data_IF_774249411198
#
_entry.id   IF_774249411198
#
_cell.length_a   1.000
_cell.length_b   1.000
_cell.length_c   1.000
_cell.angle_alpha   90.00
_cell.angle_beta   90.00
_cell.angle_gamma   90.00
#
_symmetry.space_group_name_H-M   'P 1'
#
loop_
_entity.id
_entity.type
_entity.pdbx_description
1 polymer ?
#
# COMPACT_ATOMS: atom_id res chain seq x y z
N UNK A 1 -17.48 28.34 -18.68
CA UNK A 1 -16.08 28.49 -19.13
C UNK A 1 -15.25 26.95 -19.35
N UNK A 2 -14.78 27.02 -20.27
CA UNK A 2 -13.78 25.98 -20.94
C UNK A 2 -13.13 24.97 -19.19
N UNK A 3 -13.36 24.04 -19.15
CA UNK A 3 -12.58 23.15 -17.94
C UNK A 3 -11.11 23.10 -18.71
N UNK A 4 -10.36 23.90 -18.06
CA UNK A 4 -9.25 24.20 -17.60
C UNK A 4 -8.72 22.64 -16.68
N UNK A 5 -8.94 21.75 -17.46
CA UNK A 5 -8.58 20.34 -17.00
C UNK A 5 -6.76 20.99 -16.45
N UNK A 6 -6.48 20.92 -15.29
CA UNK A 6 -5.08 20.89 -14.50
C UNK A 6 -4.49 19.75 -15.68
N UNK A 7 -3.20 20.03 -15.18
CA UNK A 7 -1.77 19.66 -16.02
C UNK A 7 -1.65 18.33 -15.48
N UNK A 8 -1.85 17.07 -15.99
CA UNK A 8 -1.17 15.82 -15.80
C UNK A 8 -0.07 15.87 -14.64
N UNK A 9 0.05 15.51 -13.61
CA UNK A 9 0.96 15.48 -12.33
C UNK A 9 1.49 14.12 -12.69
N UNK A 10 3.14 14.12 -12.30
CA UNK A 10 3.94 12.98 -11.89
C UNK A 10 4.27 12.61 -10.71
N UNK A 11 3.72 12.18 -9.88
CA UNK A 11 3.93 11.65 -8.40
C UNK A 11 3.40 11.21 -7.83
N UNK A 12 3.68 11.18 -6.19
CA UNK A 12 2.61 10.30 -5.48
C UNK A 12 1.78 11.55 -4.58
N UNK A 13 0.07 11.15 -4.73
CA UNK A 13 -0.39 11.90 -3.75
C UNK A 13 -0.86 11.24 -2.56
N UNK A 14 -0.42 11.34 -1.27
CA UNK A 14 -0.84 10.52 -0.06
C UNK A 14 -2.12 11.11 0.98
N UNK A 15 -3.38 10.13 0.27
CA UNK A 15 -4.55 10.59 0.32
C UNK A 15 -5.29 10.18 2.10
N UNK A 16 -5.73 11.23 2.71
CA UNK A 16 -6.23 10.38 3.87
C UNK A 16 -7.59 9.64 3.82
N UNK A 17 -7.87 8.63 3.02
CA UNK A 17 -9.12 7.70 2.47
C UNK A 17 -10.20 8.33 3.34
N UNK A 18 -11.42 9.07 3.19
CA UNK A 18 -12.02 8.75 4.12
C UNK A 18 -13.05 7.17 4.25
N UNK A 19 -13.74 7.33 5.28
CA UNK A 19 -14.43 6.05 5.10
C UNK A 19 -15.72 6.40 4.31
N UNK A 20 -15.98 5.26 4.16
CA UNK A 20 -17.48 4.63 2.85
C UNK A 20 -17.04 3.94 1.34
N UNK A 21 -16.38 5.18 0.80
CA UNK A 21 -16.08 5.28 -0.68
C UNK A 21 -14.81 4.04 -0.62
N UNK A 22 -14.90 3.22 -1.53
CA UNK A 22 -13.95 2.27 -2.13
C UNK A 22 -12.38 3.18 -2.55
N UNK A 23 -11.05 2.54 -2.27
CA UNK A 23 -9.96 2.95 -3.25
C UNK A 23 -10.50 3.71 -4.17
N UNK A 24 -10.75 2.93 -4.98
CA UNK A 24 -11.23 2.50 -6.73
C UNK A 24 -12.33 3.67 -6.83
N UNK A 25 -13.32 4.15 -6.06
CA UNK A 25 -14.00 5.23 -6.00
C UNK A 25 -13.27 6.68 -5.69
N UNK A 26 -12.56 7.14 -4.71
CA UNK A 26 -11.61 8.12 -4.68
C UNK A 26 -10.85 8.45 -6.18
N UNK A 27 -9.91 7.63 -6.56
CA UNK A 27 -9.17 7.41 -7.75
C UNK A 27 -10.12 7.65 -8.84
N UNK A 28 -11.21 7.00 -8.88
CA UNK A 28 -11.99 8.01 -10.11
C UNK A 28 -12.81 9.51 -9.85
N UNK A 29 -12.79 9.83 -8.67
CA UNK A 29 -12.58 11.20 -8.24
C UNK A 29 -11.84 12.10 -8.26
N UNK A 30 -10.36 11.73 -7.97
CA UNK A 30 -9.32 12.35 -8.75
C UNK A 30 -9.21 12.46 -9.71
N UNK A 31 -9.39 11.16 -10.82
CA UNK A 31 -9.18 11.57 -12.31
C UNK A 31 -10.21 12.54 -12.93
N UNK A 32 -11.10 12.62 -12.51
CA UNK A 32 -11.82 13.86 -12.68
C UNK A 32 -11.53 15.35 -13.16
N UNK A 33 -10.39 15.94 -12.13
CA UNK A 33 -9.25 16.65 -11.93
C UNK A 33 -8.58 17.03 -13.19
N UNK A 34 -8.54 15.93 -14.49
CA UNK A 34 -7.95 16.10 -15.42
C UNK A 34 -6.35 15.00 -15.51
N UNK A 35 -6.30 14.24 -14.18
CA UNK A 35 -5.45 13.07 -13.67
C UNK A 35 -5.73 11.99 -14.65
N UNK A 36 -5.52 11.48 -15.63
CA UNK A 36 -6.18 10.64 -16.76
C UNK A 36 -5.03 9.47 -16.57
N UNK A 37 -3.76 9.27 -16.42
CA UNK A 37 -2.96 8.11 -15.67
C UNK A 37 -2.82 8.43 -14.47
N UNK A 38 -3.28 7.65 -13.49
CA UNK A 38 -3.93 7.52 -12.53
C UNK A 38 -4.09 5.99 -11.70
N UNK A 39 -3.45 5.37 -10.88
CA UNK A 39 -3.99 4.36 -9.86
C UNK A 39 -3.54 4.22 -8.55
N UNK A 40 -3.23 3.14 -8.06
CA UNK A 40 -2.70 3.49 -6.21
C UNK A 40 -1.86 2.78 -5.91
N UNK A 41 -1.60 2.46 -4.77
CA UNK A 41 -0.24 1.56 -4.21
C UNK A 41 -1.32 0.89 -3.07
N UNK A 42 -1.77 -0.17 -3.03
CA UNK A 42 -2.81 -0.51 -1.86
C UNK A 42 -3.90 -0.59 -1.87
N UNK A 43 -4.88 -1.37 -1.37
CA UNK A 43 -6.23 -1.10 -1.38
C UNK A 43 -6.66 -0.90 -0.09
N UNK A 44 -7.19 0.27 0.40
CA UNK A 44 -8.02 0.11 1.91
C UNK A 44 -9.83 -0.55 1.41
N UNK A 45 -10.48 -1.34 1.90
CA UNK A 45 -11.76 -1.46 2.01
C UNK A 45 -12.62 0.07 2.30
N UNK A 46 -13.91 -0.21 2.09
CA UNK A 46 -14.71 0.84 2.21
C UNK A 46 -14.75 1.31 3.73
N UNK A 47 -14.62 0.84 4.53
CA UNK A 47 -15.17 0.48 6.14
C UNK A 47 -13.78 1.48 6.30
N UNK A 48 -12.38 1.18 5.91
CA UNK A 48 -11.63 1.68 5.85
C UNK A 48 -10.86 2.93 5.90
N UNK A 49 -9.99 4.08 6.54
CA UNK A 49 -9.69 5.29 6.97
C UNK A 49 -8.17 5.13 6.32
N UNK A 50 -7.53 6.51 5.63
CA UNK A 50 -6.27 6.78 6.66
C UNK A 50 -5.09 6.83 4.85
N UNK A 51 -4.00 6.43 4.77
CA UNK A 51 -3.25 6.41 4.08
C UNK A 51 -3.33 6.19 2.54
N UNK A 52 -4.08 6.61 1.84
CA UNK A 52 -4.20 5.94 0.24
C UNK A 52 -2.65 6.43 -0.42
N UNK A 53 -1.85 5.36 -1.19
CA UNK A 53 -1.12 6.20 -1.99
C UNK A 53 -2.09 6.56 -2.95
N UNK A 54 -2.10 7.56 -3.55
CA UNK A 54 -2.78 8.14 -5.22
C UNK A 54 -1.49 8.56 -6.12
N UNK A 55 -1.17 7.30 -7.16
CA UNK A 55 0.27 7.73 -7.83
C UNK A 55 -0.97 7.77 -9.46
N UNK A 56 0.14 9.39 -9.76
CA UNK A 56 -0.15 9.92 -10.74
C UNK A 56 1.02 10.15 -11.66
N UNK A 57 0.48 9.88 -12.75
CA UNK A 57 1.54 10.41 -14.11
C UNK A 57 2.49 9.01 -14.33
N UNK A 58 3.71 9.76 -14.13
CA UNK A 58 4.57 8.11 -14.29
C UNK A 58 5.06 8.01 -13.24
N UNK A 59 4.39 7.91 -11.90
CA UNK A 59 4.57 7.32 -10.88
C UNK A 59 3.38 6.10 -10.79
N UNK A 60 2.25 6.27 -11.49
CA UNK A 60 1.75 4.66 -11.63
C UNK A 60 2.78 3.16 -12.18
N UNK A 61 3.71 3.60 -12.83
CA UNK A 61 4.69 2.50 -12.85
C UNK A 61 5.66 2.17 -11.84
N UNK A 62 5.68 2.57 -10.80
CA UNK A 62 6.52 2.34 -9.19
C UNK A 62 5.93 1.60 -8.29
N UNK A 63 4.08 1.59 -8.78
CA UNK A 63 3.22 1.23 -7.42
C UNK A 63 4.17 -0.30 -7.11
N UNK A 64 4.39 -1.09 -8.14
CA UNK A 64 4.94 -2.09 -7.15
C UNK A 64 6.48 -2.30 -6.40
N UNK A 65 7.29 -1.46 -6.32
CA UNK A 65 8.05 -0.83 -5.56
C UNK A 65 7.61 0.02 -4.44
N UNK A 66 6.62 0.25 -4.23
CA UNK A 66 6.39 0.71 -3.51
C UNK A 66 5.84 0.02 -1.97
N UNK A 67 4.94 -1.10 -3.08
CA UNK A 67 4.30 -2.38 -2.19
C UNK A 67 5.36 -3.50 -2.01
N UNK A 68 6.40 -3.49 -2.70
CA UNK A 68 6.83 -4.96 -2.49
C UNK A 68 8.30 -4.97 -1.00
N UNK A 69 8.37 -5.42 -0.27
CA UNK A 69 9.27 -5.21 1.15
C UNK A 69 8.59 -3.83 2.52
N UNK A 70 7.53 -3.42 1.72
CA UNK A 70 6.95 -2.14 2.67
C UNK A 70 5.81 -2.72 3.60
N UNK A 71 6.16 -1.43 4.64
CA UNK A 71 5.46 -2.09 6.17
C UNK A 71 4.56 -0.91 5.77
N UNK A 72 3.56 -1.62 6.61
CA UNK A 72 2.27 -0.74 7.03
C UNK A 72 1.87 -0.46 8.61
N UNK A 73 1.33 0.34 9.09
CA UNK A 73 0.92 0.69 10.70
C UNK A 73 -0.65 1.31 10.24
N UNK A 74 -1.59 0.13 10.85
CA UNK A 74 -2.81 0.34 11.23
C UNK A 74 -3.19 0.73 13.19
N UNK A 75 -4.23 0.97 12.86
CA UNK A 75 -4.70 1.04 14.16
C UNK A 75 -6.58 0.72 14.03
N UNK A 76 -7.11 0.13 14.89
CA UNK A 76 -8.71 -0.56 14.41
C UNK A 76 -9.16 -0.54 15.09
N UNK A 77 -11.06 -1.07 15.23
CA UNK A 77 -11.19 -1.77 16.25
C UNK A 77 -12.18 -2.71 16.30
N UNK A 78 -12.01 -3.82 16.83
CA UNK A 78 -12.82 -5.52 16.90
C UNK A 78 -13.82 -5.33 17.57
N UNK A 79 -15.30 -5.55 17.26
CA UNK A 79 -16.34 -6.18 18.19
C UNK A 79 -16.21 -7.74 18.11
N UNK A 80 -15.86 -8.23 19.84
CA UNK A 80 -16.62 -9.61 19.68
C UNK A 80 -17.51 -10.16 20.14
N UNK A 81 -17.89 -11.36 19.59
CA UNK A 81 -19.29 -12.25 19.78
C UNK A 81 -20.12 -11.99 18.65
N UNK A 82 -19.28 -11.62 17.56
CA UNK A 82 -19.85 -11.41 16.27
C UNK A 82 -19.11 -12.12 14.97
N UNK A 83 -19.68 -12.85 13.97
CA UNK A 83 -18.87 -12.80 12.80
C UNK A 83 -19.77 -12.48 11.38
N UNK A 84 -18.92 -11.95 10.37
CA UNK A 84 -19.82 -11.88 9.06
C UNK A 84 -19.34 -12.25 7.93
N UNK A 85 -19.96 -12.37 6.79
CA UNK A 85 -19.33 -12.91 5.25
C UNK A 85 -18.33 -11.87 5.14
N UNK A 86 -18.00 -11.20 5.26
CA UNK A 86 -16.67 -10.14 4.94
C UNK A 86 -15.60 -9.68 6.46
N UNK A 87 -15.58 -10.53 7.13
CA UNK A 87 -15.09 -9.88 8.70
C UNK A 87 -15.09 -8.77 8.67
N UNK A 88 -15.38 -8.19 8.72
CA UNK A 88 -16.07 -6.58 9.16
C UNK A 88 -17.73 -5.99 9.01
N UNK A 89 -17.97 -4.98 9.69
CA UNK A 89 -18.80 -4.81 9.78
C UNK A 89 -19.88 -4.68 9.08
N UNK A 90 -19.36 -4.48 7.85
CA UNK A 90 -20.34 -4.18 6.19
C UNK A 90 -20.70 -5.20 5.78
N UNK A 91 -20.69 -6.73 6.20
CA UNK A 91 -21.26 -7.54 6.05
C UNK A 91 -22.30 -8.00 6.58
N UNK A 92 -22.75 -9.41 6.38
CA UNK A 92 -24.16 -9.87 6.91
C UNK A 92 -23.63 -10.89 7.75
N UNK A 93 -24.20 -10.72 8.78
CA UNK A 93 -24.32 -11.37 10.25
C UNK A 93 -24.25 -13.34 10.17
N UNK A 94 -23.55 -13.84 10.04
CA UNK A 94 -23.39 -15.31 9.85
C UNK A 94 -23.55 -15.93 11.44
N UNK A 95 -23.02 -15.39 12.33
CA UNK A 95 -23.90 -15.73 13.52
C UNK A 95 -22.79 -14.57 15.08
N UNK A 96 -23.68 -14.98 15.78
CA UNK A 96 -23.49 -14.07 17.50
C UNK A 96 -23.24 -15.22 18.26
N UNK A 97 -22.24 -15.09 19.29
CA UNK A 97 -22.04 -15.90 20.55
C UNK A 97 -21.79 -14.92 21.75
N UNK A 98 -21.94 -15.27 22.72
CA UNK A 98 -21.69 -15.04 24.16
C UNK A 98 -19.92 -14.99 24.26
N UNK A 99 -19.52 -13.85 24.64
CA UNK A 99 -18.65 -13.34 24.72
C UNK A 99 -17.97 -12.69 26.28
N UNK A 100 -19.32 -12.94 27.23
CA UNK A 100 -18.69 -12.42 28.53
C UNK A 100 -18.01 -13.63 29.37
N UNK A 101 -17.59 -14.75 28.58
CA UNK A 101 -16.35 -15.52 29.38
C UNK A 101 -14.67 -15.08 29.13
N UNK A 102 -14.62 -13.88 27.76
CA UNK A 102 -13.80 -13.44 27.81
C UNK A 102 -13.34 -12.02 28.61
N UNK A 103 -11.99 -12.52 29.45
CA UNK A 103 -10.95 -10.66 30.05
C UNK A 103 -10.43 -10.03 28.99
N UNK A 104 -9.96 -9.01 29.51
CA UNK A 104 -9.29 -8.16 28.90
C UNK A 104 -7.87 -9.01 28.99
N UNK A 105 -7.26 -9.52 29.76
CA UNK A 105 -6.26 -10.20 29.97
C UNK A 105 -6.27 -11.17 28.97
N UNK A 106 -7.31 -12.17 28.75
CA UNK A 106 -7.46 -12.69 27.17
C UNK A 106 -7.26 -12.06 25.92
N UNK A 107 -7.69 -10.66 25.79
CA UNK A 107 -7.69 -9.78 24.89
C UNK A 107 -6.34 -9.68 24.79
N UNK A 108 -5.47 -9.06 26.08
CA UNK A 108 -4.33 -8.30 25.64
C UNK A 108 -3.56 -9.94 24.72
N UNK A 109 -3.51 -11.09 25.50
CA UNK A 109 -2.80 -12.16 25.34
C UNK A 109 -2.97 -12.90 24.11
N UNK A 110 -4.02 -12.31 23.07
CA UNK A 110 -4.68 -12.33 22.12
C UNK A 110 -3.94 -12.14 21.45
N UNK A 111 -3.98 -10.30 21.17
CA UNK A 111 -3.36 -9.62 20.55
C UNK A 111 -1.76 -9.51 20.28
N UNK A 112 -1.12 -9.72 21.23
CA UNK A 112 0.51 -10.22 21.40
C UNK A 112 0.74 -11.15 20.85
N UNK A 113 -0.17 -12.46 20.79
CA UNK A 113 -0.11 -13.48 19.54
C UNK A 113 -0.01 -13.03 18.54
N UNK A 114 -0.34 -11.69 17.72
CA UNK A 114 -0.07 -11.49 16.56
C UNK A 114 1.27 -11.03 16.16
N UNK A 115 2.12 -11.16 17.03
CA UNK A 115 3.64 -10.69 16.78
C UNK A 115 4.28 -11.90 16.29
N UNK A 116 5.21 -11.43 15.24
CA UNK A 116 5.84 -12.34 14.36
C UNK A 116 5.49 -12.82 12.82
N UNK A 117 6.43 -14.06 12.49
CA UNK A 117 5.87 -14.41 10.90
C UNK A 117 4.53 -15.78 10.78
N UNK A 118 3.80 -15.68 10.64
CA UNK A 118 2.84 -16.01 10.54
C UNK A 118 1.98 -16.39 9.22
N UNK A 119 1.45 -17.56 8.56
CA UNK A 119 0.41 -17.99 7.93
C UNK A 119 -0.88 -17.11 8.37
N UNK A 120 -1.43 -16.66 7.03
CA UNK A 120 -2.86 -16.07 7.55
C UNK A 120 -3.91 -16.31 6.11
N UNK A 121 -5.14 -16.62 6.23
CA UNK A 121 -5.96 -16.61 5.55
C UNK A 121 -6.13 -15.59 4.68
N UNK A 122 -6.50 -15.50 3.56
CA UNK A 122 -6.55 -14.05 2.76
C UNK A 122 -8.27 -14.33 3.34
N UNK A 123 -8.77 -12.89 3.32
CA UNK A 123 -10.33 -12.58 3.32
C UNK A 123 -11.17 -13.25 1.85
N UNK A 124 -12.00 -13.64 1.31
CA UNK A 124 -13.14 -14.18 0.53
C UNK A 124 -13.44 -12.55 -0.72
N UNK A 125 -13.40 -11.55 0.33
CA UNK A 125 -13.98 -10.18 -0.39
C UNK A 125 -12.53 -9.57 0.37
N UNK A 126 -11.76 -10.01 -0.83
CA UNK A 126 -10.54 -9.55 -1.34
C UNK A 126 -9.77 -8.85 -2.20
N UNK A 127 -9.31 -8.05 -3.02
CA UNK A 127 -8.54 -7.61 -4.35
C UNK A 127 -7.51 -8.66 -4.78
N UNK A 128 -7.22 -9.48 -3.57
CA UNK A 128 -6.09 -10.91 -4.59
C UNK A 128 -6.92 -11.69 -5.41
N UNK A 129 -6.24 -11.88 -6.65
CA UNK A 129 -7.13 -12.65 -7.73
C UNK A 129 -6.31 -14.11 -7.69
N UNK A 130 -7.10 -14.83 -8.19
CA UNK A 130 -7.02 -16.25 -8.46
C UNK A 130 -7.26 -16.55 -9.91
N UNK A 131 -6.07 -17.04 -10.95
CA UNK A 131 -6.79 -17.34 -12.12
C UNK A 131 -6.75 -15.70 -13.26
N UNK A 132 -6.49 -14.95 -12.22
CA UNK A 132 -6.72 -13.61 -12.87
C UNK A 132 -7.87 -12.88 -12.42
N UNK A 133 -8.50 -13.24 -11.86
CA UNK A 133 -10.05 -12.54 -11.49
C UNK A 133 -9.74 -12.44 -9.56
N UNK A 134 -9.97 -11.27 -9.67
CA UNK A 134 -10.17 -11.10 -7.71
C UNK A 134 -11.09 -11.94 -7.28
N UNK A 135 -11.21 -12.30 -5.87
CA UNK A 135 -11.84 -13.20 -5.00
C UNK A 135 -13.08 -12.64 -4.93
N UNK A 136 -13.07 -11.19 -4.23
CA UNK A 136 -14.28 -10.25 -4.24
C UNK A 136 -15.40 -10.23 -5.15
N UNK A 137 -14.89 -10.66 -6.54
CA UNK A 137 -15.65 -10.67 -7.70
C UNK A 137 -16.38 -12.02 -7.36
N UNK A 138 -15.78 -13.20 -7.76
CA UNK A 138 -15.97 -14.42 -7.34
C UNK A 138 -16.72 -14.32 -6.15
N UNK A 139 -16.80 -13.95 -4.91
CA UNK A 139 -17.70 -14.42 -3.84
C UNK A 139 -19.11 -13.73 -4.06
N UNK A 140 -19.21 -12.06 -4.60
CA UNK A 140 -20.29 -11.38 -5.30
C UNK A 140 -20.87 -12.35 -5.96
N UNK A 141 -20.28 -12.90 -7.09
CA UNK A 141 -21.02 -13.89 -7.97
C UNK A 141 -21.49 -15.37 -7.13
N UNK A 142 -21.18 -15.40 -5.97
CA UNK A 142 -21.70 -16.41 -4.97
C UNK A 142 -20.73 -17.70 -5.56
N UNK A 143 -19.29 -17.88 -5.94
CA UNK A 143 -18.85 -18.81 -7.00
C UNK A 143 -17.60 -19.10 -5.49
N UNK A 144 -17.48 -20.74 -5.83
CA UNK A 144 -16.60 -21.39 -4.83
C UNK A 144 -15.00 -20.37 -4.69
N UNK A 145 -14.76 -20.33 -3.58
CA UNK A 145 -13.77 -19.22 -3.57
C UNK A 145 -11.91 -20.17 -3.00
N UNK A 146 -11.42 -20.56 -3.80
CA UNK A 146 -10.41 -21.17 -3.25
C UNK A 146 -9.89 -20.56 -2.00
N UNK A 147 -9.45 -21.60 -1.13
CA UNK A 147 -9.20 -21.35 0.36
C UNK A 147 -7.50 -20.58 -0.23
N UNK A 148 -6.91 -19.22 0.09
CA UNK A 148 -5.60 -18.55 -0.08
C UNK A 148 -5.07 -18.46 1.38
N UNK A 149 -3.95 -19.20 1.53
CA UNK A 149 -3.26 -18.41 2.86
C UNK A 149 -1.66 -17.87 2.38
N UNK A 150 -1.33 -16.70 2.87
CA UNK A 150 0.21 -15.71 3.00
C UNK A 150 1.02 -15.67 3.85
N UNK A 151 1.60 -16.33 3.78
CA UNK A 151 2.82 -15.49 4.89
C UNK A 151 2.34 -13.84 4.85
N UNK A 152 2.68 -13.38 6.47
CA UNK A 152 2.54 -12.22 6.80
C UNK A 152 3.82 -11.98 8.00
N UNK A 153 4.44 -10.86 8.17
CA UNK A 153 4.97 -10.39 9.19
C UNK A 153 4.43 -9.69 10.49
N UNK A 154 4.35 -9.13 11.63
CA UNK A 154 4.06 -8.58 12.12
C UNK A 154 4.98 -8.06 13.24
N UNK A 155 5.68 -7.12 13.09
CA UNK A 155 6.77 -6.37 13.73
C UNK A 155 6.41 -6.41 15.32
N UNK A 156 4.82 -5.28 15.11
CA UNK A 156 4.76 -5.05 16.78
C UNK A 156 2.82 -4.94 16.78
N UNK A 157 2.69 -5.38 17.80
CA UNK A 157 1.23 -5.25 18.26
C UNK A 157 0.68 -5.03 19.29
N UNK A 158 -0.32 -4.19 19.96
CA UNK A 158 -0.78 -3.14 20.82
C UNK A 158 -2.09 -2.88 21.18
N UNK A 159 -2.21 -3.51 21.98
CA UNK A 159 -4.22 -3.24 23.00
C UNK A 159 -3.88 -2.26 23.34
N UNK A 160 -4.65 -0.94 22.57
CA UNK A 160 -4.91 0.14 22.92
C UNK A 160 -5.81 0.38 24.29
N UNK A 161 -7.08 -0.46 24.27
CA UNK A 161 -7.99 -0.23 25.18
C UNK A 161 -9.06 -1.51 24.86
N UNK A 162 -9.67 -1.74 26.17
CA UNK A 162 -10.39 -3.24 26.13
C UNK A 162 -11.47 -2.40 27.04
N UNK A 163 -12.47 -2.52 26.09
CA UNK A 163 -14.42 -1.61 26.23
C UNK A 163 -15.08 -3.10 26.13
N UNK A 164 -15.21 -4.33 26.85
CA UNK A 164 -15.43 -5.34 26.26
C UNK A 164 -17.25 -4.84 26.02
N UNK A 165 -17.62 -5.57 24.54
CA UNK A 165 -17.45 -6.07 23.50
C UNK A 165 -15.98 -5.63 23.00
N UNK A 166 -16.13 -4.27 22.68
CA UNK A 166 -14.97 -3.72 21.78
C UNK A 166 -13.58 -3.63 22.32
N UNK A 167 -12.40 -3.49 21.44
CA UNK A 167 -11.03 -3.93 21.71
C UNK A 167 -10.29 -3.31 20.20
N UNK A 168 -9.80 -1.84 21.19
CA UNK A 168 -8.89 -0.93 19.81
C UNK A 168 -7.78 -1.59 20.40
N UNK A 169 -7.15 -1.55 19.49
CA UNK A 169 -5.58 -2.47 18.73
C UNK A 169 -4.61 -1.07 17.89
N UNK A 170 -3.27 -1.64 17.85
CA UNK A 170 -2.60 -1.31 17.03
C UNK A 170 -1.39 -2.20 16.72
N UNK A 171 -1.43 -2.06 15.05
CA UNK A 171 -0.26 -3.11 14.21
C UNK A 171 0.45 -2.49 13.31
N UNK A 172 1.95 -2.91 13.31
CA UNK A 172 2.89 -2.70 12.40
C UNK A 172 3.08 -3.83 11.71
N UNK A 173 2.55 -4.01 10.04
CA UNK A 173 3.02 -4.95 9.67
C UNK A 173 3.51 -5.05 7.88
N UNK A 174 4.01 -6.47 7.95
CA UNK A 174 4.00 -6.26 6.40
C UNK A 174 3.31 -5.86 5.10
N UNK A 175 3.49 -5.49 3.91
CA UNK A 175 2.49 -4.88 3.42
C UNK A 175 1.71 -6.78 2.87
N UNK A 176 0.59 -6.13 3.00
CA UNK A 176 -0.33 -7.45 2.58
C UNK A 176 -1.06 -8.31 3.50
N UNK A 177 -0.79 -7.83 4.76
CA UNK A 177 -1.39 -8.82 6.19
C UNK A 177 -3.20 -7.82 5.50
N UNK A 178 -3.70 -8.40 6.04
CA UNK A 178 -5.05 -8.34 5.95
C UNK A 178 -5.98 -8.81 7.68
N UNK A 179 -5.88 -7.14 8.39
CA UNK A 179 -6.29 -7.14 9.44
C UNK A 179 -7.54 -7.62 9.66
N UNK A 180 -8.84 -7.22 8.88
CA UNK A 180 -10.17 -8.76 8.78
C UNK A 180 -9.71 -9.72 9.18
N UNK A 181 -8.29 -10.14 8.27
CA UNK A 181 -8.23 -11.70 9.22
C UNK A 181 -7.36 -12.08 10.40
N UNK A 182 -6.59 -10.85 10.56
CA UNK A 182 -6.17 -10.84 12.33
C UNK A 182 -7.27 -10.76 13.09
N UNK A 183 -8.34 -9.97 12.66
CA UNK A 183 -10.06 -9.83 13.97
C UNK A 183 -10.51 -11.11 13.89
N UNK A 184 -10.97 -11.65 12.80
CA UNK A 184 -11.89 -13.31 12.34
C UNK A 184 -11.09 -14.06 13.07
N UNK A 185 -9.36 -14.18 13.58
CA UNK A 185 -8.35 -15.51 13.45
C UNK A 185 -8.59 -15.31 15.50
N UNK A 186 -8.72 -13.70 16.04
CA UNK A 186 -8.65 -13.45 17.14
C UNK A 186 -9.87 -13.44 17.78
N UNK A 187 -11.38 -13.58 16.94
CA UNK A 187 -12.45 -13.88 17.23
C UNK A 187 -12.82 -15.56 17.60
N UNK A 188 -11.84 -15.98 16.68
CA UNK A 188 -12.31 -17.83 16.67
C UNK A 188 -11.09 -18.33 17.54
N UNK A 189 -10.06 -17.38 18.01
CA UNK A 189 -8.87 -18.58 19.21
C UNK A 189 -10.11 -18.05 20.62
N UNK A 190 -10.43 -16.76 20.77
CA UNK A 190 -11.20 -16.53 22.17
C UNK A 190 -12.57 -17.45 22.15
N UNK A 191 -13.60 -18.20 21.28
CA UNK A 191 -13.87 -19.11 20.81
C UNK A 191 -15.86 -18.17 20.85
N UNK A 192 -16.26 -16.98 20.67
CA UNK A 192 -17.10 -15.87 20.57
C UNK A 192 -17.10 -15.37 18.84
N UNK A 193 -16.22 -15.39 18.05
CA UNK A 193 -16.13 -14.69 17.11
C UNK A 193 -15.76 -13.29 17.37
N UNK A 194 -15.17 -12.56 16.28
CA UNK A 194 -14.71 -11.15 16.23
C UNK A 194 -15.37 -10.56 14.76
N UNK A 195 -15.68 -8.87 14.75
CA UNK A 195 -15.54 -8.39 13.50
C UNK A 195 -14.58 -7.11 13.60
N UNK A 196 -14.51 -6.60 12.23
CA UNK A 196 -13.55 -5.26 12.24
C UNK A 196 -14.78 -4.49 12.11
N UNK A 197 -14.58 -3.31 12.74
CA UNK A 197 -15.76 -2.76 12.93
C UNK A 197 -14.93 -0.55 12.37
N UNK A 198 -13.90 -0.89 12.90
CA UNK A 198 -13.38 0.78 12.60
C UNK A 198 -11.64 -0.02 12.14
N UNK A 199 -10.89 0.87 11.15
CA UNK A 199 -9.60 0.30 10.65
C UNK A 199 -9.25 2.02 9.87
N UNK A 200 -8.12 2.56 10.76
CA UNK A 200 -7.25 3.16 9.88
C UNK A 200 -5.84 3.00 9.64
N UNK A 201 -5.28 3.16 8.65
CA UNK A 201 -3.83 2.94 8.09
C UNK A 201 -3.33 4.18 8.28
N UNK A 202 -2.79 4.26 9.14
CA UNK A 202 -1.90 5.61 9.44
C UNK A 202 -0.52 5.54 9.01
N UNK A 203 -0.10 4.26 8.60
CA UNK A 203 1.31 4.53 7.52
C UNK A 203 1.43 3.35 6.55
N UNK A 204 1.67 3.58 5.35
CA UNK A 204 2.20 3.57 4.05
C UNK A 204 3.19 3.59 3.32
N UNK A 205 4.48 2.63 3.49
CA UNK A 205 5.92 2.57 3.77
C UNK A 205 6.29 3.39 2.14
N UNK A 206 6.47 4.82 2.11
CA UNK A 206 7.29 5.65 2.97
C UNK A 206 6.60 6.46 3.64
N UNK A 207 5.70 6.52 3.64
CA UNK A 207 4.56 7.48 4.12
C UNK A 207 3.39 7.89 5.29
N UNK A 208 2.92 8.67 5.49
CA UNK A 208 2.06 8.89 7.21
C UNK A 208 1.62 9.47 6.76
N UNK A 209 0.28 9.65 7.79
CA UNK A 209 -1.33 10.43 7.59
C UNK A 209 -0.69 11.62 8.04
N UNK A 210 0.25 12.37 8.72
CA UNK A 210 0.71 13.50 8.74
C UNK A 210 1.22 14.17 7.17
N UNK A 211 1.30 13.60 6.16
CA UNK A 211 1.68 14.01 5.06
C UNK A 211 0.28 13.33 3.87
N UNK A 212 -0.71 13.48 4.53
CA UNK A 212 -2.05 13.16 3.97
C UNK A 212 -3.10 13.95 3.51
N UNK A 213 -3.91 14.22 2.39
CA UNK A 213 -4.27 14.97 2.57
C UNK A 213 -5.83 14.63 2.12
N UNK A 214 -6.74 15.25 2.79
CA UNK A 214 -8.69 15.09 2.49
C UNK A 214 -8.80 14.79 1.20
N UNK A 215 -10.04 14.23 0.66
CA UNK A 215 -10.27 14.10 -0.40
C UNK A 215 -11.20 14.93 -1.17
N UNK A 216 -12.15 15.64 -0.02
CA UNK A 216 -12.63 16.43 -0.19
C UNK A 216 -11.99 18.08 -0.15
N UNK A 217 -11.41 18.42 0.41
CA UNK A 217 -9.71 18.96 0.09
C UNK A 217 -9.38 19.47 -1.02
N UNK A 218 -9.00 18.38 -1.21
CA UNK A 218 -8.49 17.52 -2.86
C UNK A 218 -9.03 18.25 -4.31
N UNK A 219 -10.38 17.74 -3.66
CA UNK A 219 -11.51 18.09 -4.63
C UNK A 219 -12.06 19.76 -4.75
N UNK A 220 -12.01 19.94 -3.56
CA UNK A 220 -12.71 21.22 -3.52
C UNK A 220 -11.40 22.66 -4.04
N UNK A 221 -10.44 22.43 -3.96
CA UNK A 221 -9.23 23.00 -4.27
C UNK A 221 -7.54 22.18 -5.60
N UNK A 222 -8.44 22.23 -6.54
CA UNK A 222 -7.48 21.39 -7.57
C UNK A 222 -6.23 22.06 -8.23
N UNK A 223 -6.52 23.24 -8.04
CA UNK A 223 -5.57 24.80 -7.84
C UNK A 223 -3.92 24.26 -7.91
N UNK A 224 -4.68 23.50 -6.20
CA UNK A 224 -3.41 23.75 -5.41
C UNK A 224 -2.87 22.25 -5.48
N UNK A 225 -3.33 21.20 -6.28
CA UNK A 225 -3.56 19.75 -6.60
C UNK A 225 -1.63 19.80 -7.05
N UNK A 226 -0.72 20.87 -7.44
CA UNK A 226 0.55 20.11 -7.52
C UNK A 226 1.19 20.49 -6.47
N UNK A 227 1.34 21.23 -5.79
CA UNK A 227 1.50 21.23 -4.19
C UNK A 227 1.13 20.50 -3.02
N UNK A 228 0.30 19.09 -3.50
CA UNK A 228 -0.11 18.25 -2.75
C UNK A 228 0.59 16.99 -3.23
N UNK A 229 1.58 16.57 -4.43
CA UNK A 229 1.86 16.09 -4.37
C UNK A 229 3.80 15.96 -4.55
N UNK A 230 4.03 14.63 -4.45
CA UNK A 230 5.42 14.46 -4.14
C UNK A 230 5.78 13.91 -4.61
N UNK A 231 6.68 14.39 -5.48
CA UNK A 231 8.03 13.66 -6.69
C UNK A 231 8.21 12.85 -6.80
N UNK A 232 8.66 12.21 -8.21
CA UNK A 232 9.09 10.67 -8.12
C UNK A 232 10.33 10.03 -7.52
N UNK A 233 11.18 11.11 -7.31
CA UNK A 233 12.51 11.14 -7.16
C UNK A 233 12.31 11.20 -5.31
N UNK A 234 11.53 11.78 -4.65
CA UNK A 234 10.86 11.79 -3.16
C UNK A 234 9.90 10.83 -2.88
N UNK A 235 9.31 10.07 -3.97
CA UNK A 235 8.73 8.86 -3.65
C UNK A 235 9.01 7.81 -2.74
N UNK A 236 10.35 7.70 -3.71
CA UNK A 236 11.90 6.55 -3.21
C UNK A 236 12.52 6.82 -2.33
N UNK A 237 12.66 7.39 -1.11
CA UNK A 237 13.50 8.44 -0.45
C UNK A 237 14.78 7.46 0.27
N UNK A 238 14.51 6.27 -0.40
CA UNK A 238 15.55 5.19 0.34
C UNK A 238 16.08 5.04 -0.73
N UNK A 239 15.92 5.15 -2.13
CA UNK A 239 16.73 4.75 -2.92
C UNK A 239 17.68 5.46 -3.38
N UNK A 240 19.17 5.36 -4.02
CA UNK A 240 20.07 6.09 -4.27
C UNK A 240 19.42 6.79 -5.84
N UNK A 241 20.08 8.13 -5.35
CA UNK A 241 19.81 9.10 -6.95
C UNK A 241 21.30 9.11 -7.69
N UNK A 242 21.24 8.75 -9.39
CA UNK A 242 22.24 8.91 -9.80
C UNK A 242 21.85 9.90 -11.07
N UNK A 243 22.86 11.01 -10.96
CA UNK A 243 22.54 12.39 -11.90
C UNK A 243 23.43 11.56 -13.54
N UNK A 244 22.67 11.41 -14.58
CA UNK A 244 23.49 11.23 -15.87
C UNK A 244 23.76 11.91 -17.18
N UNK A 245 24.68 11.71 -17.70
CA UNK A 245 25.21 12.48 -18.84
C UNK A 245 23.66 12.47 -19.95
N UNK A 246 23.94 14.35 -20.20
CA UNK A 246 23.06 13.78 -21.51
C UNK A 246 23.47 12.43 -22.62
N UNK A 247 24.70 12.04 -23.00
CA UNK A 247 24.73 10.70 -23.50
C UNK A 247 24.63 9.72 -22.94
N UNK A 248 24.49 9.61 -22.12
CA UNK A 248 24.39 8.41 -21.33
C UNK A 248 22.41 8.24 -20.96
N UNK A 249 22.17 9.24 -20.69
CA UNK A 249 20.29 9.48 -21.16
C UNK A 249 20.08 8.65 -22.15
N UNK A 250 20.12 8.62 -23.61
CA UNK A 250 20.19 9.02 -24.79
C UNK A 250 20.36 6.91 -24.54
N UNK A 251 21.81 5.98 -23.86
CA UNK A 251 21.61 5.08 -23.96
C UNK A 251 20.55 4.33 -23.18
N UNK A 252 20.24 4.97 -21.75
CA UNK A 252 19.25 4.36 -21.38
C UNK A 252 18.33 4.35 -21.90
N UNK A 253 17.06 5.32 -22.37
CA UNK A 253 16.32 5.53 -23.56
C UNK A 253 16.18 4.40 -24.50
N UNK A 254 17.32 4.04 -24.94
CA UNK A 254 17.45 2.52 -26.17
C UNK A 254 17.43 1.10 -25.14
N UNK A 255 17.67 0.79 -23.72
CA UNK A 255 17.82 0.25 -23.14
C UNK A 255 19.23 -0.69 -23.03
N UNK A 256 19.98 0.53 -23.19
CA UNK A 256 21.41 0.42 -23.04
C UNK A 256 21.67 0.22 -21.49
N UNK A 257 22.51 -0.88 -20.78
CA UNK A 257 22.78 -0.86 -19.14
C UNK A 257 24.17 0.42 -18.90
N UNK A 258 23.33 1.26 -18.47
CA UNK A 258 24.77 2.40 -17.65
C UNK A 258 25.78 1.92 -16.95
N UNK A 259 27.28 1.76 -17.16
CA UNK A 259 28.51 1.07 -16.47
C UNK A 259 28.34 1.32 -15.20
N UNK A 260 28.31 0.77 -13.82
CA UNK A 260 28.80 0.79 -12.64
C UNK A 260 30.30 1.82 -12.09
N UNK A 261 29.86 2.67 -11.77
CA UNK A 261 31.31 3.57 -11.50
C UNK A 261 30.98 3.86 -9.98
N UNK A 262 31.92 3.21 -9.30
CA UNK A 262 32.01 3.25 -7.56
C UNK A 262 32.03 5.05 -7.23
N UNK A 263 32.51 5.47 -8.07
CA UNK A 263 32.97 7.30 -8.01
C UNK A 263 31.11 8.01 -7.95
N UNK A 264 30.11 7.21 -8.42
CA UNK A 264 29.03 7.45 -8.90
C UNK A 264 28.18 7.42 -7.61
N UNK A 265 28.61 6.56 -6.82
CA UNK A 265 27.98 5.92 -5.40
C UNK A 265 28.77 6.19 -4.44
N UNK A 266 28.94 7.64 -4.19
CA UNK A 266 30.07 7.37 -3.15
C UNK A 266 31.31 6.77 -2.65
N UNK A 267 31.86 5.90 -3.25
CA UNK A 267 32.63 4.47 -3.01
C UNK A 267 32.56 3.55 -2.38
N UNK A 268 31.18 3.44 -2.66
CA UNK A 268 30.20 2.05 -2.30
C UNK A 268 30.85 0.59 -3.04
N UNK A 269 31.34 0.08 -2.44
CA UNK A 269 31.66 -1.49 -2.93
C UNK A 269 30.08 -2.35 -3.84
N UNK A 270 30.84 -2.39 -5.70
CA UNK A 270 29.60 -3.24 -5.72
C UNK A 270 28.79 -4.44 -5.37
N UNK A 271 27.39 -4.14 -5.73
CA UNK A 271 26.75 -5.32 -4.72
C UNK A 271 26.27 -5.69 -5.92
N UNK A 272 25.26 -6.92 -6.13
CA UNK A 272 24.43 -7.06 -7.27
C UNK A 272 22.78 -6.54 -6.08
N UNK A 273 21.78 -6.42 -6.89
CA UNK A 273 20.93 -6.11 -6.80
C UNK A 273 20.18 -4.86 -6.00
N UNK A 274 21.15 -3.78 -5.42
CA UNK A 274 21.69 -2.88 -5.48
C UNK A 274 20.08 -1.51 -5.94
N UNK A 275 19.21 -1.29 -6.00
CA UNK A 275 18.48 -0.39 -6.73
C UNK A 275 18.63 1.43 -6.38
N UNK A 276 18.52 2.14 -7.55
CA UNK A 276 18.98 2.91 -7.68
C UNK A 276 17.69 4.51 -8.66
N UNK A 277 17.50 5.25 -8.57
CA UNK A 277 16.92 6.18 -9.23
C UNK A 277 17.36 6.94 -10.40
N UNK A 278 18.05 6.36 -11.81
CA UNK A 278 18.78 7.34 -12.51
C UNK A 278 17.55 8.65 -12.98
N UNK A 279 18.46 9.46 -13.09
CA UNK A 279 18.25 11.05 -13.23
C UNK A 279 18.67 11.30 -14.21
N UNK A 280 18.19 12.18 -15.17
CA UNK A 280 18.06 13.02 -16.62
C UNK A 280 19.48 14.01 -16.12
N UNK A 281 20.00 14.80 -16.93
CA UNK A 281 21.02 16.02 -16.42
C UNK A 281 20.20 17.26 -15.82
N UNK A 282 18.66 17.24 -16.53
CA UNK A 282 18.48 18.04 -15.48
C UNK A 282 17.87 17.98 -14.32
N UNK A 283 18.00 16.47 -13.45
CA UNK A 283 17.56 16.20 -12.68
C UNK A 283 16.22 15.55 -12.49
N UNK A 284 15.31 15.67 -13.11
CA UNK A 284 14.33 14.65 -13.78
C UNK A 284 14.61 12.93 -13.98
N UNK A 285 13.55 12.71 -12.50
CA UNK A 285 13.21 10.58 -13.01
C UNK A 285 13.08 9.98 -14.35
N UNK A 286 14.29 9.97 -14.57
CA UNK A 286 14.65 8.79 -16.11
C UNK A 286 14.15 7.38 -16.01
N UNK A 287 14.85 6.98 -14.85
CA UNK A 287 14.52 5.34 -14.92
C UNK A 287 14.72 4.91 -13.69
N UNK A 288 14.19 3.64 -13.17
CA UNK A 288 14.77 2.85 -12.38
C UNK A 288 15.40 1.76 -12.51
N UNK A 289 16.49 1.68 -11.97
CA UNK A 289 17.56 0.47 -11.78
C UNK A 289 18.30 -0.24 -11.22
N UNK A 290 18.82 -1.14 -11.40
CA UNK A 290 19.13 -2.32 -10.68
C UNK A 290 20.77 -2.79 -10.77
N UNK A 291 21.70 -2.80 -10.05
CA UNK A 291 23.09 -3.33 -9.99
C UNK A 291 23.07 -4.63 -10.25
N UNK A 292 23.69 -5.15 -11.48
CA UNK A 292 23.88 -6.72 -12.27
C UNK A 292 24.87 -6.74 -13.16
N UNK A 293 26.19 -7.63 -13.07
CA UNK A 293 26.70 -8.07 -14.19
C UNK A 293 25.99 -8.59 -15.49
N UNK A 294 26.72 -7.89 -16.52
CA UNK A 294 26.22 -8.01 -17.79
C UNK A 294 27.80 -8.25 -18.59
N UNK A 295 28.28 -9.37 -18.89
CA UNK A 295 28.99 -9.79 -19.64
C UNK A 295 30.37 -10.05 -18.57
N UNK A 296 30.11 -10.00 -17.31
CA UNK A 296 31.15 -10.22 -15.96
C UNK A 296 31.62 -8.72 -16.32
N UNK A 297 30.87 -7.13 -16.71
CA UNK A 297 30.75 -6.06 -16.57
C UNK A 297 29.60 -6.21 -15.23
N UNK A 298 30.06 -4.98 -14.32
CA UNK A 298 29.20 -4.40 -13.37
C UNK A 298 28.61 -3.14 -13.98
N UNK A 299 27.47 -3.21 -13.76
CA UNK A 299 26.17 -1.91 -14.63
C UNK A 299 24.75 -1.76 -13.83
N UNK A 300 24.29 -0.65 -14.21
CA UNK A 300 22.82 -0.69 -13.57
C UNK A 300 22.34 -0.94 -15.28
N UNK A 301 21.01 -1.82 -14.75
CA UNK A 301 20.44 -2.44 -15.56
C UNK A 301 19.14 -1.44 -15.54
N UNK A 302 18.50 -1.01 -16.41
CA UNK A 302 16.85 -0.61 -16.68
C UNK A 302 15.77 -1.42 -16.00
N UNK A 303 15.23 -1.53 -15.03
CA UNK A 303 14.17 -1.97 -14.71
C UNK A 303 13.04 -1.83 -14.73
N UNK A 304 12.57 -0.24 -15.40
CA UNK A 304 11.48 0.77 -15.49
C UNK A 304 12.05 2.01 -16.26
N UNK A 305 11.81 2.37 -17.02
CA UNK A 305 11.58 3.97 -17.64
C UNK A 305 10.37 4.41 -17.61
N UNK A 306 11.20 6.05 -16.93
CA UNK A 306 9.57 6.79 -16.31
C UNK A 306 9.50 7.89 -17.34
N UNK A 307 9.72 7.63 -18.71
CA UNK A 307 9.47 8.57 -19.87
C UNK A 307 7.87 7.94 -20.01
N UNK A 308 7.75 9.32 -21.34
CA UNK A 308 6.93 8.71 -21.91
C UNK A 308 7.13 8.34 -23.28
N UNK A 309 6.11 6.99 -23.71
CA UNK A 309 6.65 6.33 -24.58
C UNK A 309 5.59 6.66 -26.11
#
# INVERSE_FOLDING_TARGET
>A
MADSKLAQQHGVLVLNKPKGPTSAHCIARIKRLGQKKIGHAGTLDPMAQGVLLVLLGQCTKISGYLMEGGEKIYSGTLELGRTTDTWDDEGETLSTADWTHVTEEDVVRAVDLWTGSSEQQVPAYSAAKHKGQPLYKLAREGKETPVKTRRIEISQAETLAVELPFVRFRVHCSSGTYIRSLAHSLGNRLGCGAVLTELIREYSHPFSLDEAHDLDDVLAEPAELAGRVIPLDKALPHWPKLRLSAADEARVKNGMPHPYDPAEMASMPFTEGIRAVLLDPAGDPLALAETAYRNQVPVWTVLRGLWNT
#
